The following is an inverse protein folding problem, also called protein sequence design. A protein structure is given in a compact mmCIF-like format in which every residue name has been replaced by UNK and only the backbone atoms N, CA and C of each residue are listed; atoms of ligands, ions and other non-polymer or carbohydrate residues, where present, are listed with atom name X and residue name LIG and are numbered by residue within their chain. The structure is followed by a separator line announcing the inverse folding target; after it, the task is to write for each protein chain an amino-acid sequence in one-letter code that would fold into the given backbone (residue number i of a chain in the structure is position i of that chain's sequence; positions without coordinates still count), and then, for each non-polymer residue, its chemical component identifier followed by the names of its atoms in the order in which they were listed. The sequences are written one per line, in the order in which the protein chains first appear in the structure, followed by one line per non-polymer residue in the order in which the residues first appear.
data_IF_687928469342
#
_entry.id   IF_687928469342
#
_cell.length_a   1.000
_cell.length_b   1.000
_cell.length_c   1.000
_cell.angle_alpha   90.00
_cell.angle_beta   90.00
_cell.angle_gamma   90.00
#
_symmetry.space_group_name_H-M   'P 1'
#
loop_
_entity.id
_entity.type
_entity.pdbx_description
1 polymer ?
#
# COMPACT_ATOMS: atom_id res chain seq x y z
N UNK A 1 -28.11 53.11 18.30
CA UNK A 1 -29.54 53.32 18.17
C UNK A 1 -29.93 51.60 18.22
N UNK A 2 -30.30 51.37 19.35
CA UNK A 2 -31.47 50.78 19.59
C UNK A 2 -31.42 49.49 19.05
N UNK A 3 -31.82 48.07 20.07
CA UNK A 3 -32.83 47.47 20.54
C UNK A 3 -33.55 46.94 19.44
N UNK A 4 -33.79 45.26 19.66
CA UNK A 4 -34.47 44.38 20.84
C UNK A 4 -34.34 43.24 20.70
N UNK A 5 -33.63 42.06 21.90
CA UNK A 5 -34.50 41.46 22.42
C UNK A 5 -36.07 40.78 22.20
N UNK A 6 -36.44 39.49 22.45
CA UNK A 6 -37.14 38.36 23.12
C UNK A 6 -36.88 37.05 22.14
N UNK A 7 -36.73 36.29 23.11
CA UNK A 7 -37.55 35.67 24.19
C UNK A 7 -38.96 34.98 23.85
N UNK A 8 -38.91 33.47 24.43
CA UNK A 8 -39.81 32.90 24.91
C UNK A 8 -40.11 31.33 24.19
N UNK A 9 -39.52 30.21 24.44
CA UNK A 9 -39.96 29.42 25.61
C UNK A 9 -41.12 28.94 25.30
N UNK A 10 -41.66 27.57 24.97
CA UNK A 10 -42.19 26.57 25.73
C UNK A 10 -42.30 25.18 25.20
N UNK A 11 -42.34 24.31 26.81
CA UNK A 11 -41.94 22.99 26.73
C UNK A 11 -43.14 22.47 26.35
N UNK A 12 -43.12 21.18 25.52
CA UNK A 12 -44.39 20.53 25.89
C UNK A 12 -43.89 18.93 25.39
N UNK A 13 -44.28 18.28 26.90
CA UNK A 13 -43.86 16.97 27.31
C UNK A 13 -45.45 16.12 26.42
N UNK A 14 -45.27 15.28 25.86
CA UNK A 14 -46.53 14.72 25.17
C UNK A 14 -45.72 13.04 25.59
N UNK A 15 -46.06 12.59 26.74
CA UNK A 15 -45.89 10.92 27.06
C UNK A 15 -47.04 10.39 26.04
N UNK A 16 -46.87 9.17 25.23
CA UNK A 16 -47.36 8.18 24.75
C UNK A 16 -47.63 7.18 24.79
N UNK A 17 -47.71 6.14 25.88
CA UNK A 17 -48.08 4.64 26.12
C UNK A 17 -48.28 4.18 24.72
N UNK A 18 -48.15 2.91 24.35
CA UNK A 18 -48.69 1.50 23.77
C UNK A 18 -47.83 1.43 22.55
N UNK A 19 -47.40 0.45 22.47
CA UNK A 19 -48.17 -0.66 21.82
C UNK A 19 -46.95 -2.12 21.80
N UNK A 20 -46.71 -2.94 22.25
CA UNK A 20 -46.35 -4.00 22.07
C UNK A 20 -47.11 -4.79 20.65
N UNK A 21 -46.11 -5.35 19.74
CA UNK A 21 -46.12 -5.94 18.89
C UNK A 21 -45.08 -6.54 18.30
N UNK A 22 -45.07 -8.00 18.92
CA UNK A 22 -44.51 -8.51 19.03
C UNK A 22 -43.74 -9.40 17.08
N UNK A 23 -42.51 -9.01 16.86
CA UNK A 23 -41.88 -8.67 15.53
C UNK A 23 -40.98 -10.11 15.68
N UNK A 24 -41.23 -11.56 15.08
CA UNK A 24 -40.22 -12.42 15.18
C UNK A 24 -39.07 -12.21 14.41
N UNK A 25 -37.70 -12.11 15.19
CA UNK A 25 -36.67 -11.96 14.55
C UNK A 25 -36.10 -13.05 14.04
N UNK A 26 -36.28 -13.40 12.71
CA UNK A 26 -35.76 -14.01 11.80
C UNK A 26 -33.99 -13.96 12.65
N UNK A 27 -33.71 -15.08 13.25
CA UNK A 27 -31.99 -15.38 13.32
C UNK A 27 -31.50 -15.47 11.73
N UNK A 28 -30.98 -14.39 11.24
CA UNK A 28 -30.46 -14.69 9.76
C UNK A 28 -29.00 -15.43 10.89
N UNK A 29 -28.98 -16.92 10.26
CA UNK A 29 -27.69 -17.86 10.67
C UNK A 29 -26.40 -17.17 9.27
N UNK A 30 -25.86 -16.18 10.20
CA UNK A 30 -24.72 -15.49 9.31
C UNK A 30 -23.61 -16.56 10.07
N UNK A 31 -23.18 -17.66 9.37
CA UNK A 31 -22.18 -18.40 9.19
C UNK A 31 -20.65 -17.38 8.92
N UNK A 32 -20.58 -16.29 9.24
CA UNK A 32 -19.36 -16.08 9.21
C UNK A 32 -18.33 -16.02 9.57
N UNK A 33 -17.47 -17.05 8.55
CA UNK A 33 -15.90 -17.60 8.93
C UNK A 33 -15.52 -16.37 9.70
N UNK A 34 -14.34 -17.09 10.61
CA UNK A 34 -13.90 -16.43 11.37
C UNK A 34 -13.13 -15.61 10.67
N UNK A 35 -13.38 -14.04 10.55
CA UNK A 35 -12.46 -12.80 10.07
C UNK A 35 -11.07 -13.30 10.88
N UNK A 36 -10.36 -13.74 9.75
CA UNK A 36 -8.82 -13.76 9.84
C UNK A 36 -8.40 -12.27 10.84
N UNK A 37 -8.05 -12.65 12.03
CA UNK A 37 -7.46 -11.70 12.67
C UNK A 37 -6.26 -10.90 12.04
N UNK A 38 -6.12 -9.26 11.69
CA UNK A 38 -5.13 -9.05 10.90
C UNK A 38 -3.24 -9.52 11.41
N UNK A 39 -2.89 -10.71 10.68
CA UNK A 39 -1.47 -10.74 10.73
C UNK A 39 -0.73 -9.84 11.15
N UNK A 40 -0.15 -9.29 12.28
CA UNK A 40 0.50 -8.36 12.49
C UNK A 40 1.83 -8.98 12.29
N UNK A 41 2.63 -8.05 11.32
CA UNK A 41 3.43 -8.60 10.81
C UNK A 41 4.60 -7.95 12.06
N UNK A 42 5.53 -9.17 12.18
CA UNK A 42 6.59 -9.23 13.35
C UNK A 42 7.43 -7.74 13.08
N UNK A 43 7.72 -7.25 14.63
CA UNK A 43 8.57 -6.06 14.32
C UNK A 43 10.31 -6.45 13.38
N UNK A 44 10.60 -5.48 13.01
CA UNK A 44 12.33 -5.80 12.37
C UNK A 44 12.92 -6.15 12.88
N UNK A 45 13.93 -7.55 13.36
CA UNK A 45 14.59 -7.76 14.10
C UNK A 45 14.46 -8.16 15.59
N UNK A 46 13.11 -8.48 15.30
CA UNK A 46 12.40 -9.37 16.65
C UNK A 46 12.23 -10.92 15.95
N UNK A 47 12.14 -11.59 17.34
CA UNK A 47 12.38 -13.71 16.77
C UNK A 47 11.00 -14.15 16.23
N UNK A 48 10.94 -13.58 15.31
CA UNK A 48 9.69 -13.60 13.91
C UNK A 48 9.53 -13.45 12.42
N UNK A 49 10.57 -11.61 12.71
CA UNK A 49 10.55 -11.15 11.60
C UNK A 49 11.71 -12.29 10.27
N UNK A 50 11.04 -13.12 9.90
CA UNK A 50 11.80 -14.54 9.38
C UNK A 50 11.08 -14.26 7.79
N UNK A 51 11.24 -14.05 6.86
CA UNK A 51 10.82 -14.30 5.48
C UNK A 51 9.66 -15.43 5.57
N UNK A 52 8.89 -15.91 5.25
CA UNK A 52 7.98 -16.82 4.81
C UNK A 52 8.92 -17.39 4.05
N UNK A 53 7.90 -18.99 3.23
CA UNK A 53 8.34 -19.60 2.10
C UNK A 53 7.90 -18.80 1.12
N UNK A 54 6.58 -18.02 0.84
CA UNK A 54 5.80 -17.95 0.29
C UNK A 54 6.40 -16.45 -0.66
N UNK A 55 7.11 -15.33 0.91
CA UNK A 55 7.89 -14.31 0.51
C UNK A 55 9.33 -14.57 -0.24
N UNK A 56 10.06 -15.84 0.52
CA UNK A 56 11.03 -16.41 -0.64
C UNK A 56 10.90 -16.27 -1.72
N UNK A 57 9.74 -16.75 -2.05
CA UNK A 57 9.57 -17.08 -3.61
C UNK A 57 9.31 -16.07 -4.40
N UNK A 58 8.90 -15.47 -3.69
CA UNK A 58 8.53 -13.59 -4.48
C UNK A 58 9.95 -12.96 -4.29
N UNK A 59 10.93 -12.83 -3.69
CA UNK A 59 12.05 -12.27 -3.73
C UNK A 59 12.64 -13.11 -4.68
N UNK A 60 12.95 -14.27 -5.29
CA UNK A 60 13.52 -15.08 -6.06
C UNK A 60 13.02 -14.83 -7.17
N UNK A 61 11.79 -14.29 -7.54
CA UNK A 61 11.04 -14.12 -8.53
C UNK A 61 11.53 -13.25 -9.66
N UNK A 62 12.25 -12.62 -8.86
CA UNK A 62 13.03 -11.55 -9.77
C UNK A 62 13.91 -12.04 -10.83
N UNK A 63 14.94 -13.23 -10.59
CA UNK A 63 15.93 -13.83 -11.30
C UNK A 63 14.92 -14.68 -12.41
N UNK A 64 14.20 -14.71 -12.62
CA UNK A 64 12.95 -15.93 -13.70
C UNK A 64 12.88 -14.46 -14.32
N UNK A 65 12.14 -13.27 -13.92
CA UNK A 65 11.38 -12.46 -14.79
C UNK A 65 12.34 -11.15 -15.61
N UNK A 66 13.47 -11.63 -15.21
CA UNK A 66 14.53 -10.70 -16.10
C UNK A 66 15.34 -11.41 -17.11
N UNK A 67 15.42 -10.58 -18.41
CA UNK A 67 15.82 -11.02 -19.49
C UNK A 67 17.46 -11.14 -19.60
N UNK A 68 18.14 -11.13 -20.76
CA UNK A 68 19.71 -11.30 -20.65
C UNK A 68 20.58 -10.35 -20.29
N UNK A 69 19.53 -8.95 -20.81
CA UNK A 69 19.99 -7.39 -20.64
C UNK A 69 19.73 -6.73 -19.31
N UNK A 70 19.03 -7.63 -17.93
CA UNK A 70 18.35 -7.27 -16.49
C UNK A 70 17.39 -6.48 -17.12
N UNK A 71 16.55 -6.53 -18.54
CA UNK A 71 15.07 -5.94 -18.36
C UNK A 71 14.15 -7.16 -17.56
N UNK A 72 12.91 -6.64 -17.00
CA UNK A 72 12.38 -7.13 -16.54
C UNK A 72 11.57 -7.39 -17.53
N UNK A 73 10.83 -8.97 -17.87
CA UNK A 73 9.85 -9.30 -18.85
C UNK A 73 8.27 -9.05 -18.39
N UNK A 74 7.56 -8.66 -19.44
CA UNK A 74 6.40 -9.00 -19.87
C UNK A 74 5.33 -7.46 -18.90
N UNK A 75 6.18 -6.58 -18.63
CA UNK A 75 5.85 -5.09 -17.83
C UNK A 75 5.43 -4.33 -19.40
N UNK A 76 3.96 -3.47 -18.58
CA UNK A 76 3.37 -2.75 -19.33
C UNK A 76 3.65 -1.66 -19.05
N UNK A 77 4.63 -0.91 -19.24
CA UNK A 77 5.29 0.22 -19.23
C UNK A 77 3.97 1.51 -18.77
N UNK A 78 2.95 1.53 -19.60
CA UNK A 78 2.23 2.73 -19.19
C UNK A 78 1.19 2.25 -18.65
N UNK A 79 0.95 1.49 -17.73
CA UNK A 79 0.27 1.06 -16.99
C UNK A 79 1.19 0.85 -15.76
N UNK A 80 2.35 0.66 -15.93
CA UNK A 80 3.41 0.86 -14.74
C UNK A 80 3.81 2.66 -14.41
N UNK A 81 3.61 2.94 -15.34
CA UNK A 81 3.89 4.45 -14.88
C UNK A 81 2.61 5.26 -14.30
N UNK A 82 1.23 5.09 -15.07
CA UNK A 82 0.03 5.02 -14.08
C UNK A 82 -0.27 4.83 -12.55
N UNK A 83 0.23 3.59 -12.23
CA UNK A 83 0.52 2.80 -10.83
C UNK A 83 1.89 3.49 -9.75
N UNK A 84 2.70 3.98 -10.98
CA UNK A 84 3.64 4.66 -10.04
C UNK A 84 3.18 6.12 -9.79
N UNK A 85 2.74 6.82 -10.55
CA UNK A 85 2.04 8.25 -10.43
C UNK A 85 1.15 8.13 -9.34
N UNK A 86 0.43 7.22 -9.01
CA UNK A 86 -0.58 7.04 -8.10
C UNK A 86 -0.04 7.17 -6.85
N UNK A 87 0.58 5.95 -6.78
CA UNK A 87 1.63 4.93 -5.61
C UNK A 87 2.97 5.33 -4.90
N UNK A 88 3.81 5.47 -6.35
CA UNK A 88 5.06 5.74 -5.91
C UNK A 88 6.13 6.86 -5.79
N UNK A 89 5.14 7.94 -6.36
CA UNK A 89 5.42 9.45 -6.53
C UNK A 89 5.27 10.62 -5.69
N UNK A 90 3.92 10.18 -4.66
CA UNK A 90 4.30 10.64 -3.21
C UNK A 90 5.63 11.26 -2.70
N UNK A 91 6.50 10.29 -2.49
CA UNK A 91 7.44 9.89 -1.89
C UNK A 91 8.44 10.07 -2.61
N UNK A 92 8.79 9.32 -4.03
CA UNK A 92 9.75 9.31 -5.00
C UNK A 92 10.21 10.58 -6.05
N UNK A 93 8.60 11.49 -5.92
CA UNK A 93 8.88 12.27 -7.12
C UNK A 93 8.25 11.75 -8.81
N UNK A 94 7.86 12.86 -9.54
CA UNK A 94 7.62 12.30 -10.88
C UNK A 94 8.80 11.42 -11.49
N UNK A 95 9.90 11.69 -11.19
CA UNK A 95 11.36 11.11 -12.42
C UNK A 95 11.95 10.04 -11.27
N UNK A 96 11.08 10.05 -10.28
CA UNK A 96 12.14 8.97 -8.98
C UNK A 96 13.18 9.70 -8.18
N UNK A 97 13.66 11.02 -8.35
CA UNK A 97 14.65 11.45 -8.46
C UNK A 97 14.83 12.72 -6.84
N UNK A 98 13.63 12.10 -5.92
CA UNK A 98 13.74 12.69 -4.70
C UNK A 98 14.05 12.43 -4.05
N UNK A 99 14.83 11.08 -3.99
CA UNK A 99 15.86 10.60 -2.72
C UNK A 99 16.89 10.46 -3.77
N UNK A 100 17.53 9.87 -3.14
CA UNK A 100 19.37 9.91 -3.40
C UNK A 100 19.70 8.62 -2.58
N UNK A 101 19.71 7.19 -3.05
CA UNK A 101 19.96 5.83 -2.40
C UNK A 101 21.82 5.53 -2.55
N UNK A 102 22.30 6.72 -2.76
CA UNK A 102 23.30 6.56 -2.70
C UNK A 102 24.25 7.13 -1.63
N UNK A 103 25.22 6.37 -0.97
CA UNK A 103 26.48 7.19 0.38
C UNK A 103 27.01 8.05 -0.72
N UNK A 104 27.21 8.07 -1.36
CA UNK A 104 28.56 8.77 -2.08
C UNK A 104 27.21 10.16 -2.83
N UNK A 105 27.66 11.30 -2.36
CA UNK A 105 27.48 12.44 -3.32
C UNK A 105 27.90 13.11 -4.53
N UNK A 106 29.05 12.45 -4.70
CA UNK A 106 29.52 12.59 -6.37
C UNK A 106 29.41 11.54 -7.18
N UNK A 107 28.07 10.38 -6.80
CA UNK A 107 27.59 9.28 -7.67
C UNK A 107 26.31 9.07 -7.07
N UNK A 108 25.26 9.90 -7.46
CA UNK A 108 23.71 9.78 -6.67
C UNK A 108 23.48 8.71 -7.58
N UNK A 109 22.37 7.99 -7.23
CA UNK A 109 21.48 6.65 -7.36
C UNK A 109 20.16 6.66 -7.37
N UNK A 110 19.22 7.24 -7.98
CA UNK A 110 18.08 7.03 -8.13
C UNK A 110 17.12 6.02 -8.10
N UNK A 111 15.47 5.91 -8.21
CA UNK A 111 15.26 5.00 -8.54
C UNK A 111 15.37 4.35 -9.60
N UNK A 112 15.68 5.17 -10.45
CA UNK A 112 15.54 4.54 -12.27
C UNK A 112 16.95 3.88 -12.33
N UNK A 113 18.39 4.35 -11.70
CA UNK A 113 19.16 3.55 -11.46
C UNK A 113 19.08 2.55 -10.70
N UNK A 114 18.34 2.62 -9.49
CA UNK A 114 18.18 0.89 -8.90
C UNK A 114 17.76 -0.19 -9.93
N UNK A 115 16.54 0.34 -10.21
CA UNK A 115 16.14 -0.30 -11.01
C UNK A 115 16.49 -0.96 -12.21
N UNK A 116 17.41 -0.07 -12.72
CA UNK A 116 18.58 -0.54 -14.04
C UNK A 116 19.16 -1.31 -13.77
N UNK A 117 20.13 -1.49 -12.53
CA UNK A 117 21.65 -2.10 -11.66
C UNK A 117 21.55 -2.70 -10.71
N UNK A 118 20.31 -3.02 -10.15
CA UNK A 118 20.20 -3.39 -9.23
C UNK A 118 18.55 -4.02 -8.80
N UNK A 119 18.43 -4.33 -9.88
CA UNK A 119 16.98 -4.82 -9.67
C UNK A 119 16.32 -6.03 -9.07
N UNK A 120 16.99 -6.94 -8.86
CA UNK A 120 16.40 -7.58 -7.25
C UNK A 120 16.08 -6.63 -6.07
N UNK A 121 17.60 -5.96 -5.50
CA UNK A 121 17.06 -4.75 -4.73
C UNK A 121 15.94 -4.25 -4.96
N UNK A 122 15.83 -3.79 -5.96
CA UNK A 122 14.65 -2.44 -6.35
C UNK A 122 13.28 -3.76 -5.48
N UNK A 123 13.03 -4.85 -6.38
CA UNK A 123 12.17 -5.59 -5.94
C UNK A 123 11.97 -6.11 -5.00
N UNK A 124 12.92 -6.30 -3.83
CA UNK A 124 12.97 -6.38 -2.73
C UNK A 124 11.99 -5.74 -2.05
N UNK A 125 12.44 -4.42 -1.61
CA UNK A 125 12.20 -3.10 -1.70
C UNK A 125 10.66 -2.74 -2.11
N UNK A 126 10.34 -3.02 -2.86
CA UNK A 126 9.20 -2.87 -3.70
C UNK A 126 7.91 -3.95 -2.83
N UNK A 127 8.04 -4.99 -3.16
CA UNK A 127 7.84 -6.26 -2.37
C UNK A 127 7.37 -5.91 -0.87
N UNK A 128 8.78 -6.03 -0.27
CA UNK A 128 8.63 -5.89 1.38
C UNK A 128 8.60 -4.76 2.08
N UNK A 129 8.65 -3.76 1.46
CA UNK A 129 8.98 -2.30 1.91
C UNK A 129 10.69 -2.14 2.65
N UNK A 130 11.00 -1.10 3.24
CA UNK A 130 11.66 -0.58 3.94
C UNK A 130 11.30 0.00 5.43
N UNK A 131 11.33 -0.05 6.26
CA UNK A 131 10.93 0.60 7.79
C UNK A 131 11.42 1.43 7.91
N UNK A 132 12.92 1.43 7.66
CA UNK A 132 13.74 2.15 8.61
C UNK A 132 13.52 3.42 7.65
N UNK A 133 12.98 3.35 6.76
CA UNK A 133 13.16 4.42 5.54
C UNK A 133 11.60 4.50 5.28
N UNK A 134 10.98 4.00 6.10
CA UNK A 134 8.97 4.30 5.92
C UNK A 134 8.62 3.95 4.50
N UNK A 135 9.32 3.23 3.72
CA UNK A 135 9.06 2.74 2.70
C UNK A 135 7.82 1.45 3.14
N UNK A 136 6.70 1.53 2.18
CA UNK A 136 5.52 0.15 2.57
C UNK A 136 5.82 -0.51 2.15
N UNK A 137 5.33 -2.08 2.05
CA UNK A 137 5.52 -3.54 1.56
C UNK A 137 3.81 -3.42 0.59
N UNK A 138 4.11 -3.84 -0.78
CA UNK A 138 3.28 -3.91 -1.79
C UNK A 138 2.43 -5.13 -1.99
N UNK A 139 3.74 -6.41 -1.31
CA UNK A 139 3.32 -7.64 -1.70
C UNK A 139 1.96 -8.19 -1.75
N UNK A 140 1.39 -7.59 -0.73
CA UNK A 140 -0.25 -7.59 -0.44
C UNK A 140 -1.11 -7.21 -0.61
N UNK A 141 -0.73 -5.64 -1.22
CA UNK A 141 -1.79 -4.42 -2.01
C UNK A 141 -1.91 -4.77 -3.78
N UNK A 142 -0.72 -5.32 -4.34
CA UNK A 142 -0.87 -5.34 -5.47
C UNK A 142 -0.64 -6.92 -6.18
N UNK A 143 -1.80 -7.27 -7.31
CA UNK A 143 -1.18 -8.12 -7.72
C UNK A 143 0.52 -8.27 -8.34
N UNK A 144 0.95 -9.85 -8.72
CA UNK A 144 2.40 -9.71 -9.18
C UNK A 144 2.42 -8.72 -10.59
N UNK A 145 1.50 -8.90 -11.24
CA UNK A 145 1.53 -7.92 -12.83
C UNK A 145 1.91 -6.48 -12.52
N UNK A 146 0.95 -5.97 -11.53
CA UNK A 146 1.08 -4.35 -11.19
C UNK A 146 2.82 -4.14 -10.62
N UNK A 147 2.95 -5.20 -10.21
CA UNK A 147 4.90 -5.07 -9.46
C UNK A 147 5.47 -5.15 -10.81
N UNK A 148 5.64 -5.95 -11.46
CA UNK A 148 6.35 -6.12 -13.02
C UNK A 148 6.02 -4.84 -13.28
N UNK A 149 4.87 -4.35 -13.93
CA UNK A 149 4.39 -2.99 -14.61
C UNK A 149 5.11 -1.77 -14.04
N UNK A 150 5.24 -1.91 -12.65
CA UNK A 150 5.92 -0.98 -11.92
C UNK A 150 7.01 -0.74 -12.05
N UNK A 151 8.03 -2.17 -11.85
CA UNK A 151 9.74 -2.75 -11.76
C UNK A 151 9.81 -1.95 -13.64
N UNK A 152 8.62 -2.21 -14.69
CA UNK A 152 9.58 -1.91 -16.18
C UNK A 152 9.05 -0.72 -15.95
N UNK A 153 8.36 0.32 -15.50
CA UNK A 153 8.36 1.52 -15.47
C UNK A 153 9.38 2.30 -14.99
N UNK A 154 9.72 1.77 -13.99
CA UNK A 154 11.04 2.32 -13.36
C UNK A 154 12.33 2.25 -13.70
N UNK A 155 12.52 1.05 -14.59
CA UNK A 155 13.73 1.10 -15.44
C UNK A 155 13.89 2.03 -16.66
N UNK A 156 12.82 3.05 -16.97
CA UNK A 156 12.83 3.81 -17.64
C UNK A 156 12.96 5.23 -17.36
N UNK A 157 12.55 5.68 -16.01
CA UNK A 157 13.06 6.23 -15.59
C UNK A 157 14.77 6.88 -15.24
N UNK A 158 15.03 8.40 -15.21
CA UNK A 158 16.58 8.91 -15.29
C UNK A 158 17.51 8.32 -14.57
#
# INVERSE_FOLDING_TARGET
MFFKRATFLSVLFVTSYGLLLGGTAFAGNDSGAPEKAPVQKPEPGSPGDTLTREDARMALLVYKLLDKDGKIKGANIERGEKLFMQNCRPCHGNDGRRFNFSLYYEKPAFIGDRAREEMPTFWYHVNFGDKNRGMAAYIDEFPLQDLIDIAGFAQTLP
#
